data_IF_552126467471
#
_entry.id   IF_552126467471
#
_cell.length_a   1.000
_cell.length_b   1.000
_cell.length_c   1.000
_cell.angle_alpha   90.00
_cell.angle_beta   90.00
_cell.angle_gamma   90.00
#
_symmetry.space_group_name_H-M   'P 1'
#
loop_
_entity.id
_entity.type
_entity.pdbx_description
1 polymer ?
#
# COMPACT_ATOMS: atom_id res chain seq x y z
N UNK A 1 2.37 15.96 -11.02
CA UNK A 1 2.03 15.78 -9.73
C UNK A 1 3.10 16.82 -8.36
N UNK A 2 4.74 17.15 -8.55
CA UNK A 2 5.39 17.55 -7.87
C UNK A 2 5.47 19.47 -8.27
N UNK A 3 4.88 19.87 -8.96
CA UNK A 3 4.78 20.84 -9.63
C UNK A 3 3.00 21.74 -8.75
N UNK A 4 2.72 20.38 -8.68
CA UNK A 4 0.83 20.81 -7.73
C UNK A 4 1.10 20.87 -6.47
N UNK A 5 2.05 20.24 -5.98
CA UNK A 5 2.31 20.09 -4.74
C UNK A 5 2.90 21.17 -3.99
N UNK A 6 3.70 21.33 -5.17
CA UNK A 6 4.87 22.94 -4.16
C UNK A 6 3.77 24.13 -4.81
N UNK A 7 2.37 24.30 -5.09
CA UNK A 7 2.22 25.04 -5.56
C UNK A 7 0.83 25.19 -4.87
N UNK A 8 0.24 24.45 -4.51
CA UNK A 8 -0.74 24.19 -3.11
C UNK A 8 -0.24 25.22 -2.03
N UNK A 9 -1.27 25.79 -1.46
CA UNK A 9 -1.24 26.72 0.06
C UNK A 9 -2.40 25.97 0.78
N UNK A 10 -1.74 25.73 2.01
CA UNK A 10 -0.33 25.28 2.19
C UNK A 10 0.14 24.32 1.23
N UNK A 11 1.44 23.78 1.67
CA UNK A 11 1.39 22.51 0.54
C UNK A 11 1.32 21.30 1.19
N UNK A 12 1.37 20.66 0.03
CA UNK A 12 0.36 19.17 0.34
C UNK A 12 1.29 18.14 -0.15
N UNK A 13 1.06 16.78 0.48
CA UNK A 13 2.17 15.46 0.36
C UNK A 13 1.00 15.05 -0.98
N UNK A 14 1.80 13.62 -1.48
CA UNK A 14 1.44 12.85 -2.32
C UNK A 14 2.45 11.12 -1.39
N UNK A 15 1.18 10.38 -2.25
CA UNK A 15 1.25 8.79 -2.07
C UNK A 15 0.93 7.92 -3.44
N UNK A 16 2.08 7.74 -3.93
CA UNK A 16 2.08 6.60 -4.68
C UNK A 16 2.51 5.44 -4.82
N UNK A 17 2.34 4.21 -5.56
CA UNK A 17 2.24 3.03 -5.62
C UNK A 17 2.96 3.09 -7.10
N UNK A 18 3.94 2.63 -7.28
CA UNK A 18 4.52 1.85 -8.48
C UNK A 18 4.11 0.64 -8.28
N UNK A 19 3.34 -0.36 -9.35
CA UNK A 19 3.02 -1.62 -9.42
C UNK A 19 3.45 -2.04 -10.48
N UNK A 20 4.53 -3.61 -10.25
CA UNK A 20 5.05 -4.03 -10.93
C UNK A 20 4.80 -5.43 -10.90
N UNK A 21 3.32 -5.89 -10.71
CA UNK A 21 2.90 -7.18 -10.46
C UNK A 21 3.83 -8.07 -9.43
N UNK A 22 3.63 -9.52 -9.42
CA UNK A 22 4.08 -10.45 -8.73
C UNK A 22 5.66 -11.36 -8.42
N UNK A 23 6.11 -11.08 -7.51
CA UNK A 23 7.29 -11.62 -7.73
C UNK A 23 8.16 -13.07 -8.55
N UNK A 24 8.79 -12.92 -9.06
CA UNK A 24 9.21 -13.82 -9.66
C UNK A 24 9.92 -14.85 -8.83
N UNK A 25 9.44 -16.26 -8.97
CA UNK A 25 10.42 -17.40 -7.94
C UNK A 25 11.83 -17.23 -7.43
N UNK A 26 12.68 -17.08 -8.50
CA UNK A 26 14.17 -16.97 -8.63
C UNK A 26 14.90 -15.38 -8.05
N UNK A 27 13.92 -14.87 -7.45
CA UNK A 27 14.06 -13.39 -6.87
C UNK A 27 14.32 -12.36 -8.03
N UNK A 28 14.90 -12.51 -8.88
CA UNK A 28 15.23 -11.88 -10.05
C UNK A 28 14.66 -10.13 -10.88
N UNK A 29 13.16 -10.25 -10.53
CA UNK A 29 12.34 -9.69 -10.94
C UNK A 29 10.46 -9.82 -10.41
N UNK A 30 10.06 -8.95 -11.10
CA UNK A 30 8.67 -8.90 -11.00
C UNK A 30 7.51 -9.31 -12.57
N UNK A 31 6.94 -10.27 -12.20
CA UNK A 31 5.56 -10.45 -13.91
C UNK A 31 4.80 -9.31 -13.64
N UNK A 32 4.82 -8.60 -14.92
CA UNK A 32 3.66 -7.32 -14.89
C UNK A 32 2.47 -7.76 -15.47
N UNK A 33 1.33 -7.62 -15.06
CA UNK A 33 -0.21 -7.94 -15.46
C UNK A 33 -0.07 -8.22 -17.08
N UNK A 34 0.48 -7.59 -17.90
CA UNK A 34 0.41 -7.86 -19.28
C UNK A 34 1.40 -9.21 -19.80
N UNK A 35 1.75 -9.66 -18.81
CA UNK A 35 2.83 -10.63 -19.13
C UNK A 35 4.32 -10.52 -19.72
N UNK A 36 4.58 -9.14 -19.37
CA UNK A 36 5.87 -8.68 -19.39
C UNK A 36 6.93 -9.00 -17.86
N UNK A 37 8.28 -9.36 -17.88
CA UNK A 37 8.86 -9.89 -17.07
C UNK A 37 9.68 -8.63 -16.83
N UNK A 38 9.75 -8.11 -15.56
CA UNK A 38 10.94 -6.61 -15.18
C UNK A 38 11.89 -7.24 -14.27
N UNK A 39 13.22 -6.97 -14.51
CA UNK A 39 14.07 -7.20 -13.69
C UNK A 39 14.25 -6.23 -12.52
N UNK A 40 14.78 -6.65 -11.00
CA UNK A 40 14.97 -5.70 -10.04
C UNK A 40 15.81 -4.39 -10.34
N UNK A 41 16.94 -4.25 -11.36
CA UNK A 41 17.79 -3.25 -11.74
C UNK A 41 16.67 -2.21 -12.52
N UNK A 42 15.86 -3.05 -13.27
CA UNK A 42 15.01 -1.90 -14.28
C UNK A 42 14.01 -1.11 -13.59
N UNK A 43 13.59 -2.28 -12.01
CA UNK A 43 12.11 -2.15 -11.16
C UNK A 43 13.21 -0.66 -10.24
N UNK A 44 14.16 -0.52 -9.81
CA UNK A 44 14.87 0.40 -9.28
C UNK A 44 15.34 1.54 -10.25
N UNK A 45 15.61 1.23 -11.10
CA UNK A 45 15.84 2.31 -12.29
C UNK A 45 14.32 2.79 -12.36
N UNK A 46 13.57 2.41 -12.93
CA UNK A 46 11.95 2.97 -12.55
C UNK A 46 11.62 3.85 -11.55
N UNK A 47 12.08 3.41 -10.37
CA UNK A 47 11.37 4.63 -9.03
C UNK A 47 12.93 5.23 -8.92
N UNK A 48 13.84 5.03 -9.05
CA UNK A 48 15.11 6.53 -9.28
C UNK A 48 14.46 7.63 -10.17
N UNK A 49 14.13 7.20 -11.71
CA UNK A 49 13.58 8.03 -11.79
C UNK A 49 12.36 8.53 -11.91
N UNK A 50 11.62 8.26 -10.96
CA UNK A 50 9.89 8.82 -10.70
C UNK A 50 10.21 9.88 -9.17
N UNK A 51 11.67 9.38 -8.49
CA UNK A 51 11.93 10.15 -7.57
C UNK A 51 12.38 11.62 -8.19
N UNK A 52 13.38 11.55 -9.14
CA UNK A 52 14.31 12.50 -9.50
C UNK A 52 12.97 13.39 -10.21
N UNK A 53 12.30 12.65 -10.90
CA UNK A 53 10.54 13.48 -11.72
C UNK A 53 10.32 14.13 -10.46
N UNK A 54 9.55 13.56 -9.90
CA UNK A 54 9.20 14.22 -8.47
C UNK A 54 10.14 15.42 -7.52
N UNK A 55 11.18 15.40 -6.76
CA UNK A 55 12.33 16.23 -6.88
C UNK A 55 12.60 17.83 -7.52
N UNK A 56 13.05 17.17 -9.20
CA UNK A 56 12.95 18.14 -9.87
C UNK A 56 11.21 19.24 -10.17
N UNK A 57 10.70 18.47 -10.12
CA UNK A 57 9.09 19.21 -10.23
C UNK A 57 8.61 19.97 -9.15
N UNK A 58 9.19 19.79 -7.77
CA UNK A 58 8.78 20.90 -7.13
C UNK A 58 10.12 21.58 -6.49
N UNK A 59 11.03 21.36 -7.11
CA UNK A 59 12.27 22.08 -6.91
C UNK A 59 13.15 22.17 -5.66
N UNK A 60 14.22 22.17 -5.84
CA UNK A 60 15.33 22.14 -4.99
C UNK A 60 15.53 23.12 -3.68
N UNK A 61 14.22 24.19 -3.83
CA UNK A 61 13.85 24.83 -2.61
C UNK A 61 12.80 24.45 -1.92
N UNK A 62 12.03 23.62 -2.17
CA UNK A 62 10.95 22.87 -1.60
C UNK A 62 11.75 21.99 -0.37
N UNK A 63 11.20 21.87 0.64
CA UNK A 63 11.56 21.14 1.62
C UNK A 63 9.96 21.13 2.58
N UNK A 64 9.14 20.99 1.96
CA UNK A 64 7.85 20.80 2.60
C UNK A 64 6.54 19.81 1.89
N UNK A 65 6.97 19.69 0.73
CA UNK A 65 6.01 18.73 0.04
C UNK A 65 6.48 17.21 -0.09
N UNK A 66 6.38 16.46 0.48
CA UNK A 66 6.90 15.33 0.48
C UNK A 66 5.98 13.81 -0.57
N UNK A 67 6.58 13.45 -1.25
CA UNK A 67 6.28 12.02 -1.67
C UNK A 67 6.36 10.94 -1.05
N UNK A 68 5.46 10.29 -0.35
CA UNK A 68 6.09 8.70 -0.78
C UNK A 68 5.38 8.06 -1.26
N UNK A 69 7.05 7.50 -1.83
CA UNK A 69 6.81 6.32 -3.42
C UNK A 69 7.25 4.58 -2.77
N UNK A 70 5.88 4.11 -2.99
CA UNK A 70 5.95 2.50 -3.06
C UNK A 70 6.51 1.86 -3.82
N UNK A 71 7.02 0.87 -3.61
CA UNK A 71 7.61 -0.05 -5.30
C UNK A 71 6.97 -1.30 -4.49
N UNK A 72 6.23 -1.36 -5.45
CA UNK A 72 4.68 -2.20 -5.20
C UNK A 72 5.12 -4.07 -6.08
N UNK A 73 4.35 -4.55 -5.43
CA UNK A 73 4.24 -6.30 -6.00
C UNK A 73 2.95 -6.76 -5.28
N UNK A 74 2.33 -8.13 -5.63
CA UNK A 74 1.36 -8.68 -5.19
C UNK A 74 1.39 -10.07 -3.88
N UNK A 75 0.61 -10.89 -3.83
CA UNK A 75 0.55 -11.89 -2.91
C UNK A 75 -0.15 -12.91 -4.69
N UNK A 76 -0.36 -12.58 -5.45
CA UNK A 76 -1.02 -13.29 -6.16
C UNK A 76 0.47 -14.77 -7.27
N UNK A 77 1.36 -14.12 -7.50
CA UNK A 77 2.29 -14.78 -8.39
C UNK A 77 3.38 -15.27 -7.75
N UNK A 78 4.08 -16.44 -8.05
CA UNK A 78 5.23 -17.06 -8.07
C UNK A 78 5.91 -17.25 -6.01
N UNK A 79 6.86 -16.20 -5.60
CA UNK A 79 7.50 -15.79 -4.96
C UNK A 79 6.78 -15.02 -3.67
N UNK A 80 5.77 -15.56 -2.55
CA UNK A 80 5.15 -14.97 -1.57
C UNK A 80 5.82 -15.40 -0.25
N UNK A 81 7.33 -15.29 -0.07
CA UNK A 81 8.23 -15.76 0.83
C UNK A 81 8.65 -14.94 1.58
N UNK A 82 9.17 -15.40 3.29
CA UNK A 82 10.08 -14.30 3.37
C UNK A 82 11.53 -13.90 3.20
N UNK A 83 11.78 -15.28 1.78
CA UNK A 83 12.60 -14.46 1.20
C UNK A 83 12.69 -13.16 0.32
N UNK A 84 11.47 -13.37 -0.68
CA UNK A 84 10.99 -12.17 -1.50
C UNK A 84 10.76 -11.19 -0.68
N UNK A 85 9.88 -11.56 0.22
CA UNK A 85 10.15 -9.60 1.47
C UNK A 85 11.03 -9.19 1.75
N UNK A 86 12.11 -10.28 2.09
CA UNK A 86 13.62 -9.20 2.41
C UNK A 86 14.46 -8.91 1.34
N UNK A 87 14.08 -9.47 -0.17
CA UNK A 87 14.88 -9.17 -0.95
C UNK A 87 13.68 -7.75 -1.46
N UNK A 88 12.64 -7.52 -1.60
CA UNK A 88 11.57 -6.21 -1.77
C UNK A 88 12.20 -5.60 -0.86
N UNK A 89 12.21 -5.69 0.59
CA UNK A 89 13.07 -4.15 1.51
C UNK A 89 14.78 -3.84 0.66
N UNK A 90 15.14 -4.97 0.18
CA UNK A 90 16.66 -4.21 -0.09
C UNK A 90 16.43 -3.69 -1.24
N UNK A 91 15.45 -3.75 -2.07
CA UNK A 91 15.58 -2.99 -3.32
C UNK A 91 14.53 -1.68 -2.89
N UNK A 92 14.00 -1.59 -1.67
CA UNK A 92 13.83 -0.27 -1.46
C UNK A 92 14.77 0.71 -1.35
N UNK A 93 15.62 0.02 0.01
CA UNK A 93 16.62 0.32 0.91
C UNK A 93 17.73 1.16 -0.51
N UNK A 94 17.87 0.31 -1.29
CA UNK A 94 19.22 0.51 -1.93
C UNK A 94 18.15 1.98 -3.42
N UNK A 95 17.18 2.24 -3.61
CA UNK A 95 16.80 3.06 -4.16
C UNK A 95 16.44 4.58 -3.09
N UNK A 96 16.47 4.43 -1.74
CA UNK A 96 16.51 5.56 -1.09
C UNK A 96 17.61 5.96 -0.68
N UNK A 97 19.00 4.77 -0.46
CA UNK A 97 20.33 5.15 -0.51
C UNK A 97 20.46 6.25 -1.91
N UNK A 98 20.28 5.32 -3.13
CA UNK A 98 20.52 6.06 -4.10
C UNK A 98 19.63 7.62 -4.12
N UNK A 99 18.49 7.63 -4.09
CA UNK A 99 17.99 9.20 -3.48
C UNK A 99 18.81 10.10 -2.46
N UNK A 100 19.17 9.47 -1.18
CA UNK A 100 20.00 10.27 -0.32
C UNK A 100 20.93 10.96 -0.96
N UNK A 101 21.93 9.76 -1.69
CA UNK A 101 23.28 10.25 -2.34
C UNK A 101 22.65 11.52 -3.42
N UNK A 102 21.79 11.79 -3.36
CA UNK A 102 21.13 12.63 -4.78
C UNK A 102 20.64 13.84 -4.21
N UNK A 103 20.06 13.77 -3.10
CA UNK A 103 20.13 14.54 -2.18
C UNK A 103 18.46 15.40 -2.19
N UNK A 104 17.72 13.94 -2.29
CA UNK A 104 16.18 13.75 -2.47
C UNK A 104 15.24 13.52 -0.95
N UNK A 105 16.17 13.78 -0.29
CA UNK A 105 15.25 12.74 0.97
C UNK A 105 14.26 13.84 1.87
N UNK A 106 14.30 15.26 1.12
CA UNK A 106 13.18 16.69 2.27
C UNK A 106 12.23 16.28 1.44
N UNK A 107 11.84 15.96 0.21
CA UNK A 107 10.73 15.53 -0.96
C UNK A 107 10.17 14.07 -1.20
N UNK A 108 11.46 13.10 -1.36
CA UNK A 108 10.68 11.90 -1.13
C UNK A 108 11.58 10.90 -0.18
N UNK A 109 10.19 9.82 0.35
CA UNK A 109 10.41 8.84 1.19
C UNK A 109 9.77 7.48 0.53
N UNK A 110 11.08 6.90 0.78
CA UNK A 110 10.81 5.28 -0.29
C UNK A 110 10.30 4.55 0.63
N UNK A 111 9.06 3.59 0.40
CA UNK A 111 8.59 2.41 0.85
C UNK A 111 8.56 1.11 0.15
N UNK A 112 8.21 0.02 0.88
CA UNK A 112 7.71 -0.94 -0.05
C UNK A 112 6.10 -0.97 -0.21
N UNK A 113 5.55 -1.43 -1.32
CA UNK A 113 4.02 -1.73 -1.65
C UNK A 113 3.76 -3.38 -1.79
N UNK A 114 2.32 -4.09 -1.34
CA UNK A 114 2.38 -4.87 -1.58
C UNK A 114 0.45 -5.60 -1.92
N UNK A 115 0.28 -5.82 -3.13
CA UNK A 115 -1.62 -6.04 -3.08
C UNK A 115 -1.82 -7.05 -2.59
N UNK A 116 -2.00 -6.92 -0.92
CA UNK A 116 -1.98 -8.15 -0.49
C UNK A 116 -3.77 -8.76 -0.26
N UNK A 117 -4.23 -9.64 -0.98
CA UNK A 117 -5.48 -9.88 -0.97
C UNK A 117 -5.79 -11.00 -0.67
N UNK A 118 -6.85 -11.70 0.26
CA UNK A 118 -7.29 -12.79 0.68
C UNK A 118 -7.51 -13.58 -0.66
N UNK A 119 -8.15 -12.80 -2.26
CA UNK A 119 -8.52 -13.80 -3.47
C UNK A 119 -7.45 -14.30 -4.19
N UNK A 120 -6.59 -14.13 -3.80
CA UNK A 120 -5.03 -14.50 -4.96
C UNK A 120 -4.34 -15.28 -4.12
N UNK A 121 -3.75 -15.26 -2.41
CA UNK A 121 -2.93 -15.65 -1.94
C UNK A 121 -3.24 -16.11 -0.88
N UNK A 122 -2.36 -17.15 0.05
CA UNK A 122 -2.82 -17.67 1.26
C UNK A 122 -1.91 -16.73 2.62
N UNK A 123 -2.71 -16.17 3.41
CA UNK A 123 -2.43 -15.83 4.54
C UNK A 123 -1.22 -16.17 5.22
N UNK A 124 -0.77 -17.55 5.19
CA UNK A 124 0.77 -17.99 6.07
C UNK A 124 2.04 -17.11 4.80
N UNK A 125 1.57 -17.57 3.38
CA UNK A 125 2.70 -17.30 2.50
C UNK A 125 2.89 -15.51 2.29
N UNK A 126 1.51 -14.48 2.73
CA UNK A 126 1.90 -13.30 2.52
C UNK A 126 2.59 -12.68 3.85
N UNK A 127 1.71 -13.40 5.38
CA UNK A 127 2.40 -13.23 6.36
C UNK A 127 3.84 -13.76 6.55
N UNK A 128 4.50 -14.20 5.78
CA UNK A 128 5.96 -14.75 5.78
C UNK A 128 6.81 -13.86 4.62
N UNK A 129 6.01 -13.36 3.53
CA UNK A 129 6.79 -12.42 2.94
C UNK A 129 6.51 -11.00 3.77
N UNK A 130 5.47 -10.40 4.73
CA UNK A 130 6.10 -9.40 5.48
C UNK A 130 6.68 -9.37 6.77
N UNK A 131 7.17 -10.50 7.60
CA UNK A 131 8.23 -11.16 8.27
C UNK A 131 9.34 -10.84 7.20
N UNK A 132 9.81 -11.25 6.07
CA UNK A 132 10.61 -11.28 5.21
C UNK A 132 11.24 -9.74 4.84
N UNK A 133 10.20 -9.13 4.93
CA UNK A 133 10.37 -7.49 4.59
C UNK A 133 10.77 -6.72 6.17
N UNK A 134 9.76 -7.08 7.25
CA UNK A 134 10.41 -6.49 8.10
C UNK A 134 12.05 -6.63 8.87
N UNK A 135 12.27 -7.54 8.29
CA UNK A 135 13.66 -8.24 8.38
C UNK A 135 14.77 -7.21 8.86
N UNK A 136 14.76 -5.99 7.92
CA UNK A 136 14.85 -4.88 7.94
C UNK A 136 14.51 -3.54 8.35
N UNK A 137 15.23 -3.13 9.36
CA UNK A 137 14.57 -2.08 9.83
C UNK A 137 14.47 -0.54 9.47
N UNK A 138 13.42 0.19 9.85
CA UNK A 138 13.36 1.28 9.37
C UNK A 138 12.52 1.79 8.10
N UNK A 139 11.80 0.48 6.97
CA UNK A 139 11.21 0.67 6.23
C UNK A 139 10.19 0.44 6.43
N UNK A 140 8.73 0.66 6.12
CA UNK A 140 7.09 0.56 5.96
C UNK A 140 7.33 -0.20 4.55
N UNK A 141 6.34 -0.62 5.01
CA UNK A 141 5.17 -0.98 2.98
C UNK A 141 3.82 -0.58 3.17
N UNK A 142 3.32 -0.17 2.26
CA UNK A 142 2.05 -0.17 1.81
C UNK A 142 1.19 -1.66 2.08
N UNK A 143 0.32 -1.88 2.48
CA UNK A 143 -0.69 -2.65 1.91
C UNK A 143 -1.70 -2.02 1.37
N UNK A 144 -1.67 -2.43 0.32
CA UNK A 144 -2.83 -1.63 -0.83
C UNK A 144 -3.96 -2.47 -1.38
N UNK A 145 -4.06 -3.25 -1.05
CA UNK A 145 -4.86 -4.69 -1.44
C UNK A 145 -6.42 -4.89 -0.95
N UNK A 146 -7.42 -5.66 -1.17
CA UNK A 146 -8.54 -6.10 -0.81
C UNK A 146 -8.96 -6.63 0.29
N UNK A 147 -9.70 -6.28 0.67
CA UNK A 147 -10.23 -7.57 2.52
C UNK A 147 -11.55 -8.74 1.84
N UNK A 148 -10.68 -9.24 0.75
CA UNK A 148 -11.75 -10.00 -0.04
C UNK A 148 -12.67 -11.12 1.20
N UNK A 149 -13.82 -11.15 0.65
CA UNK A 149 -14.07 -11.93 1.62
C UNK A 149 -14.56 -12.17 2.84
N UNK A 150 -14.04 -10.92 3.71
CA UNK A 150 -14.26 -11.29 5.32
C UNK A 150 -15.25 -10.13 5.46
N UNK A 151 -15.60 -10.38 6.53
CA UNK A 151 -16.91 -9.66 6.97
C UNK A 151 -17.56 -8.51 7.56
N UNK A 152 -18.77 -7.98 6.81
CA UNK A 152 -18.68 -6.66 6.93
C UNK A 152 -20.00 -6.15 7.88
N UNK A 153 -19.87 -6.77 8.61
CA UNK A 153 -20.82 -6.62 10.10
C UNK A 153 -20.65 -7.36 11.61
N UNK A 154 -19.26 -8.04 11.46
CA UNK A 154 -19.26 -8.38 12.53
C UNK A 154 -17.27 -8.38 12.99
N UNK A 155 -17.14 -8.85 14.21
CA UNK A 155 -15.71 -8.39 14.53
C UNK A 155 -15.35 -9.33 15.28
N UNK A 156 -15.82 -11.05 14.97
CA UNK A 156 -15.66 -12.00 15.64
C UNK A 156 -14.49 -12.88 15.23
N UNK A 157 -13.47 -12.40 14.87
CA UNK A 157 -12.15 -12.33 13.73
C UNK A 157 -12.71 -13.84 12.46
N UNK A 158 -13.98 -13.32 11.54
CA UNK A 158 -14.80 -14.02 11.09
C UNK A 158 -13.82 -14.52 9.76
N UNK A 159 -14.06 -15.59 8.94
CA UNK A 159 -13.17 -15.52 8.14
C UNK A 159 -13.34 -14.76 6.48
N UNK A 160 -12.17 -14.76 5.79
CA UNK A 160 -11.84 -13.92 4.63
C UNK A 160 -11.79 -15.52 3.71
N UNK A 161 -11.52 -14.66 2.31
CA UNK A 161 -11.22 -15.68 0.93
C UNK A 161 -10.43 -16.67 1.70
N UNK A 162 -9.44 -17.59 1.19
CA UNK A 162 -8.19 -18.46 0.69
C UNK A 162 -8.03 -19.07 2.11
N UNK A 163 -8.82 -18.96 3.12
CA UNK A 163 -8.65 -19.61 4.89
C UNK A 163 -8.29 -18.20 5.50
N UNK A 164 -8.27 -17.30 4.79
CA UNK A 164 -7.55 -15.78 5.48
C UNK A 164 -8.85 -15.49 6.70
N UNK A 165 -8.81 -14.53 7.64
CA UNK A 165 -9.78 -13.78 8.86
C UNK A 165 -9.10 -12.33 8.96
N UNK A 166 -9.99 -11.75 10.01
CA UNK A 166 -9.66 -10.45 10.25
C UNK A 166 -8.62 -10.40 11.12
N UNK A 167 -7.99 -11.08 11.50
CA UNK A 167 -6.56 -11.19 12.11
C UNK A 167 -5.56 -11.08 11.24
N UNK A 168 -5.43 -12.08 10.14
CA UNK A 168 -4.75 -11.86 9.39
C UNK A 168 -4.53 -10.50 8.68
N UNK A 169 -5.54 -10.36 7.85
CA UNK A 169 -5.94 -8.82 7.33
C UNK A 169 -4.82 -8.01 8.05
N UNK A 170 -5.71 -7.27 9.20
CA UNK A 170 -5.25 -6.91 10.65
C UNK A 170 -3.52 -7.32 10.91
N UNK A 171 -2.90 -8.24 10.73
CA UNK A 171 -1.54 -8.65 11.53
C UNK A 171 -1.19 -7.68 9.58
N UNK A 172 -1.25 -8.13 8.77
CA UNK A 172 -1.07 -7.35 7.40
C UNK A 172 -0.92 -5.99 7.22
N UNK A 173 -1.71 -5.10 7.52
CA UNK A 173 -2.08 -4.25 7.46
C UNK A 173 -1.86 -3.26 8.49
N UNK A 174 -1.48 -3.49 10.09
CA UNK A 174 -1.15 -2.88 10.72
C UNK A 174 -0.40 -3.70 11.93
N UNK A 175 -0.98 -4.63 12.49
CA UNK A 175 0.00 -5.83 13.61
C UNK A 175 1.17 -6.19 12.90
N UNK A 176 1.96 -6.13 11.81
CA UNK A 176 3.56 -6.01 11.78
C UNK A 176 4.32 -4.47 11.81
N UNK A 177 4.77 -4.40 12.55
CA UNK A 177 5.56 -3.07 12.81
C UNK A 177 5.67 -2.37 11.52
N UNK A 178 6.35 -2.96 10.27
CA UNK A 178 6.50 -2.14 8.41
C UNK A 178 5.24 -2.13 8.44
N UNK A 179 3.75 -2.57 8.57
CA UNK A 179 3.00 -2.35 8.21
C UNK A 179 2.09 -0.82 8.73
N UNK A 180 2.13 -0.36 7.06
CA UNK A 180 0.52 0.80 6.65
C UNK A 180 -0.32 0.23 5.59
N UNK A 181 -1.19 0.69 5.65
CA UNK A 181 -2.78 0.63 4.89
C UNK A 181 -3.12 1.52 4.09
N UNK A 182 -3.36 1.33 2.58
CA UNK A 182 -4.27 2.31 1.79
C UNK A 182 -5.05 1.09 0.98
N UNK A 183 -6.40 0.81 1.47
CA UNK A 183 -7.07 -0.56 0.93
C UNK A 183 -7.83 0.05 -0.37
N UNK A 184 -8.14 -1.09 -1.15
CA UNK A 184 -8.61 -0.64 -2.44
C UNK A 184 -10.26 -0.63 -2.16
N UNK A 185 -10.93 0.13 -2.65
CA UNK A 185 -12.07 0.30 -2.17
C UNK A 185 -13.30 0.55 -3.39
N UNK A 186 -13.16 0.05 -4.42
CA UNK A 186 -14.37 -0.40 -5.62
C UNK A 186 -15.49 -0.52 -5.34
N UNK A 187 -16.05 -1.16 -4.26
CA UNK A 187 -17.26 -1.40 -3.98
C UNK A 187 -17.59 -1.13 -2.32
N UNK A 188 -18.81 -0.79 -1.88
CA UNK A 188 -19.24 -0.29 -0.41
C UNK A 188 -19.28 -1.22 0.16
N UNK A 189 -19.22 -2.46 -0.57
CA UNK A 189 -19.02 -3.29 0.68
C UNK A 189 -17.88 -3.80 1.47
N UNK A 190 -16.58 -3.40 -0.06
CA UNK A 190 -15.38 -3.39 0.93
C UNK A 190 -14.72 -2.41 2.02
N UNK A 191 -15.14 -1.05 2.01
CA UNK A 191 -15.44 -0.05 2.88
C UNK A 191 -16.06 -0.74 4.16
N UNK A 192 -17.32 -1.24 4.26
CA UNK A 192 -17.49 -2.01 5.23
C UNK A 192 -16.70 -3.26 5.65
N UNK A 193 -15.78 -4.18 5.15
CA UNK A 193 -15.08 -4.98 5.20
C UNK A 193 -13.83 -4.54 6.01
N UNK A 194 -13.18 -3.11 5.26
CA UNK A 194 -11.99 -2.76 6.13
C UNK A 194 -12.10 -1.97 7.23
N UNK A 195 -13.73 -1.37 7.39
CA UNK A 195 -13.95 -1.14 8.70
C UNK A 195 -13.98 -1.77 9.85
N UNK A 196 -14.83 -3.02 9.28
CA UNK A 196 -15.00 -4.21 10.40
C UNK A 196 -13.47 -5.10 10.64
N UNK A 197 -12.59 -4.84 9.81
CA UNK A 197 -10.83 -5.03 10.14
C UNK A 197 -10.28 -4.40 11.29
N UNK A 198 -10.70 -2.53 11.33
CA UNK A 198 -10.20 -2.01 12.15
C UNK A 198 -10.87 -1.59 13.27
N UNK A 199 -12.35 -2.17 13.25
CA UNK A 199 -12.86 -2.54 14.65
C UNK A 199 -12.61 -3.75 15.23
N UNK A 200 -12.33 -4.51 14.76
CA UNK A 200 -11.61 -5.93 15.07
C UNK A 200 -10.55 -5.33 15.90
N UNK A 201 -9.72 -4.92 14.80
CA UNK A 201 -8.09 -4.34 15.85
C UNK A 201 -8.94 -3.70 16.93
N UNK A 202 -9.52 -3.08 17.06
CA UNK A 202 -10.09 -2.03 18.62
C UNK A 202 -10.43 -2.53 19.62
N UNK A 203 -10.96 -3.84 19.10
CA UNK A 203 -11.77 -4.49 20.11
C UNK A 203 -10.87 -5.90 20.53
N UNK A 204 -10.15 -5.94 19.68
CA UNK A 204 -9.27 -7.34 20.09
C UNK A 204 -7.69 -7.29 20.20
N UNK A 205 -7.02 -6.14 19.70
CA UNK A 205 -5.73 -6.48 19.13
C UNK A 205 -5.11 -4.51 20.09
N UNK A 206 -6.36 -3.82 20.29
CA UNK A 206 -5.63 -2.97 21.35
C UNK A 206 -5.34 -1.88 20.80
N UNK A 207 -6.18 -1.70 19.53
CA UNK A 207 -5.97 0.10 18.41
C UNK A 207 -6.95 -0.26 17.40
N UNK A 208 -7.07 0.29 16.82
CA UNK A 208 -7.92 0.55 15.53
C UNK A 208 -6.43 0.51 14.51
N UNK A 209 -7.08 -0.04 13.18
CA UNK A 209 -6.04 -0.16 11.87
C UNK A 209 -5.70 1.32 11.57
N UNK A 210 -5.33 2.06 11.59
CA UNK A 210 -5.08 3.56 11.18
C UNK A 210 -4.92 3.64 9.66
N UNK A 211 -5.97 4.39 8.45
CA UNK A 211 -5.61 3.58 6.96
C UNK A 211 -5.40 5.59 6.62
N UNK A 212 -4.51 5.41 5.76
CA UNK A 212 -3.68 6.18 5.00
C UNK A 212 -5.14 6.94 4.06
N UNK A 213 -6.07 5.84 3.60
CA UNK A 213 -7.17 6.33 2.68
C UNK A 213 -7.43 4.84 1.52
N UNK A 214 -8.92 5.21 0.85
CA UNK A 214 -9.25 4.63 -0.18
C UNK A 214 -8.14 4.68 -1.22
N UNK A 215 -7.96 3.64 -1.83
CA UNK A 215 -7.71 3.49 -3.29
C UNK A 215 -8.70 2.71 -4.36
N UNK A 216 -9.10 3.57 -5.10
CA UNK A 216 -10.05 3.59 -6.23
C UNK A 216 -9.56 2.76 -7.56
N UNK A 217 -10.57 2.35 -8.57
CA UNK A 217 -10.36 1.67 -9.88
C UNK A 217 -11.12 2.84 -10.87
N UNK A 218 -11.60 3.77 -10.51
CA UNK A 218 -12.69 4.20 -11.38
C UNK A 218 -12.07 4.55 -12.53
N UNK A 219 -10.93 5.15 -13.13
CA UNK A 219 -10.46 5.35 -14.13
C UNK A 219 -10.18 4.31 -14.92
N UNK A 220 -10.12 2.56 -14.37
CA UNK A 220 -9.74 1.48 -14.92
C UNK A 220 -11.27 0.82 -15.02
N UNK A 221 -12.26 1.27 -14.22
CA UNK A 221 -13.51 0.83 -14.72
C UNK A 221 -14.29 1.76 -14.11
N UNK A 222 -15.07 2.30 -14.55
CA UNK A 222 -16.20 3.37 -14.61
C UNK A 222 -16.83 3.20 -14.07
N UNK A 223 -17.44 1.81 -13.80
CA UNK A 223 -18.54 1.01 -12.71
C UNK A 223 -18.42 0.72 -11.13
N UNK A 224 -16.84 0.80 -11.32
CA UNK A 224 -17.06 1.18 -9.65
C UNK A 224 -16.65 2.46 -9.15
N UNK A 225 -16.76 2.41 -7.99
CA UNK A 225 -16.95 3.71 -6.96
C UNK A 225 -15.98 5.23 -7.14
N UNK A 226 -16.19 5.77 -7.94
CA UNK A 226 -15.60 7.37 -7.78
C UNK A 226 -14.91 7.67 -7.10
N UNK A 227 -13.56 8.26 -6.78
CA UNK A 227 -12.56 8.41 -5.42
C UNK A 227 -13.42 9.25 -4.49
N UNK A 228 -14.59 9.68 -4.89
CA UNK A 228 -15.54 10.94 -3.88
C UNK A 228 -15.96 9.70 -2.80
N UNK A 229 -16.31 8.85 -4.02
CA UNK A 229 -17.54 7.38 -3.24
C UNK A 229 -16.91 6.52 -2.37
N UNK A 230 -15.67 6.35 -3.10
CA UNK A 230 -14.26 5.25 -2.23
C UNK A 230 -14.43 5.86 -1.17
N UNK A 231 -14.05 7.54 -0.77
CA UNK A 231 -13.59 8.14 0.53
C UNK A 231 -15.15 8.23 1.52
N UNK A 232 -16.08 8.63 0.60
CA UNK A 232 -17.27 9.00 1.44
C UNK A 232 -17.47 7.48 2.44
N UNK A 233 -17.11 6.55 1.57
CA UNK A 233 -17.95 4.85 2.17
C UNK A 233 -16.98 4.75 3.02
N UNK A 234 -15.41 4.60 3.25
CA UNK A 234 -14.90 4.33 4.25
C UNK A 234 -14.35 5.32 4.93
N UNK A 235 -14.91 6.80 4.92
CA UNK A 235 -14.45 7.38 6.30
C UNK A 235 -15.86 7.13 6.80
N UNK A 236 -16.95 7.07 6.47
CA UNK A 236 -18.20 6.88 7.03
C UNK A 236 -18.40 6.24 8.12
N UNK A 237 -17.84 4.55 7.36
CA UNK A 237 -18.07 3.44 7.85
C UNK A 237 -16.58 2.88 9.54
N UNK A 238 -15.79 4.05 9.10
CA UNK A 238 -14.63 4.05 9.72
C UNK A 238 -15.05 4.81 10.92
N UNK A 239 -15.94 6.20 10.78
CA UNK A 239 -16.31 7.18 11.66
C UNK A 239 -17.58 7.18 12.38
N UNK A 240 -18.52 6.30 12.09
CA UNK A 240 -19.33 5.41 12.71
C UNK A 240 -19.24 5.01 14.28
N UNK A 241 -17.56 4.26 14.28
CA UNK A 241 -18.04 4.05 16.36
C UNK A 241 -16.80 5.29 16.22
N UNK A 242 -17.00 5.42 17.49
CA UNK A 242 -15.82 6.47 17.82
C UNK A 242 -13.95 5.71 18.32
N UNK A 243 -14.54 4.21 18.24
CA UNK A 243 -13.27 3.62 18.68
C UNK A 243 -12.53 3.15 17.42
N UNK A 244 -12.73 3.74 16.28
CA UNK A 244 -12.29 3.68 14.88
C UNK A 244 -12.07 4.81 14.08
N UNK A 245 -12.68 6.04 14.71
CA UNK A 245 -13.05 7.16 14.11
C UNK A 245 -11.65 7.78 13.92
N UNK A 246 -11.34 8.32 12.63
CA UNK A 246 -9.83 8.50 12.28
C UNK A 246 -10.07 9.57 11.08
N UNK A 247 -9.13 10.20 10.62
CA UNK A 247 -8.96 10.91 9.47
C UNK A 247 -7.68 10.28 8.67
N UNK A 248 -7.96 10.36 6.98
CA UNK A 248 -6.95 10.04 6.23
C UNK A 248 -6.49 10.56 5.57
N UNK A 249 -5.17 10.73 5.39
CA UNK A 249 -4.35 11.54 4.57
C UNK A 249 -4.62 11.53 3.11
N UNK A 250 -4.78 10.58 2.48
CA UNK A 250 -4.96 10.10 1.10
C UNK A 250 -5.49 9.99 0.05
N UNK A 251 -6.03 10.09 -0.99
CA UNK A 251 -7.17 9.46 -1.68
C UNK A 251 -6.73 9.12 -3.17
N UNK A 252 -6.49 7.94 -3.16
CA UNK A 252 -5.05 7.02 -3.83
C UNK A 252 -6.53 6.86 -5.70
N UNK A 253 -5.46 6.64 -6.54
CA UNK A 253 -6.70 6.02 -7.69
C UNK A 253 -5.72 5.61 -8.30
N UNK A 254 -6.32 4.60 -8.86
CA UNK A 254 -5.20 3.47 -9.93
C UNK A 254 -5.69 4.16 -11.62
N UNK A 255 -4.64 4.08 -12.25
CA UNK A 255 -4.56 4.90 -13.83
C UNK A 255 -3.93 3.48 -14.45
N UNK A 256 -4.49 3.60 -15.92
CA UNK A 256 -2.86 3.42 -17.01
C UNK A 256 -2.13 3.77 -17.27
N UNK A 257 -0.99 3.32 -17.00
CA UNK A 257 0.33 3.73 -17.58
C UNK A 257 0.65 2.98 -18.73
#
# INVERSE_FOLDING_TARGET
MGRADASHSPVINSEVVLDFGGQLSNGSGALMINGVTISNAQIEAVAEEFAHGYWHCTGSGDTSSVLKLGIGTNNSYYDVSSAGGKTWVNMVAAVQSYNHSKGYDSQVVMMGANDMEPGFGSASSTIAWAQGFASVSGYLYLDYGSADGCPQYSTGNGSCNNGWNQYHEWYLSWGSPAAIVAPEIYYSSMARQWAMISLYAAQSQGGAVQMQGPMDEYDLDTSSLTPRQAWSDLWTNLNYKSSTAQNMPFSLEIHQE
#
